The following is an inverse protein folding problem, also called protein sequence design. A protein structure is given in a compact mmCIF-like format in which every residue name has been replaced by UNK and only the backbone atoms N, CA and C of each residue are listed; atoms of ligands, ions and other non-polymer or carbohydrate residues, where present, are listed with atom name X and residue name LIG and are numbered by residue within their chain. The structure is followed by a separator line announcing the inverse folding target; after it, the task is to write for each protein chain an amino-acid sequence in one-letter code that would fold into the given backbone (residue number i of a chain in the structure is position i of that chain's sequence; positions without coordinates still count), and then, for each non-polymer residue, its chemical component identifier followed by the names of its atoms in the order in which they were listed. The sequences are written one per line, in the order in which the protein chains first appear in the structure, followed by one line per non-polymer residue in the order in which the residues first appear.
data_IF_612254165129
#
_entry.id   IF_612254165129
#
_cell.length_a   1.000
_cell.length_b   1.000
_cell.length_c   1.000
_cell.angle_alpha   90.00
_cell.angle_beta   90.00
_cell.angle_gamma   90.00
#
_symmetry.space_group_name_H-M   'P 1'
#
loop_
_entity.id
_entity.type
_entity.pdbx_description
1 polymer ?
#
# COMPACT_ATOMS: atom_id res chain seq x y z
N UNK A 1 24.97 30.15 -79.79
CA UNK A 1 25.93 28.78 -78.89
C UNK A 1 26.51 29.77 -77.56
N UNK A 2 26.68 29.25 -76.83
CA UNK A 2 25.93 28.68 -75.29
C UNK A 2 25.60 29.50 -74.07
N UNK A 3 24.34 29.58 -73.49
CA UNK A 3 24.29 30.40 -72.43
C UNK A 3 24.69 30.05 -71.56
N UNK A 4 26.16 30.20 -70.48
CA UNK A 4 26.49 30.09 -69.20
C UNK A 4 26.06 30.51 -68.20
N UNK A 5 24.74 30.05 -67.71
CA UNK A 5 24.54 30.65 -66.50
C UNK A 5 24.65 30.61 -65.33
N UNK A 6 25.60 31.71 -64.92
CA UNK A 6 26.20 32.11 -63.53
C UNK A 6 24.94 31.53 -62.35
N UNK A 7 25.61 30.19 -61.13
CA UNK A 7 24.65 30.31 -60.20
C UNK A 7 25.17 30.76 -59.38
N UNK A 8 24.96 31.79 -58.67
CA UNK A 8 25.65 32.05 -57.03
C UNK A 8 25.55 31.36 -55.90
N UNK A 9 27.01 31.48 -55.62
CA UNK A 9 27.43 30.39 -54.18
C UNK A 9 26.65 30.84 -53.03
N UNK A 10 25.32 31.02 -53.44
CA UNK A 10 25.20 31.98 -51.73
C UNK A 10 23.56 31.32 -51.36
N UNK A 11 23.34 30.28 -52.19
CA UNK A 11 21.98 29.24 -51.48
C UNK A 11 22.76 28.11 -50.33
N UNK A 12 23.29 27.57 -50.50
CA UNK A 12 23.76 26.15 -49.50
C UNK A 12 24.23 26.82 -48.10
N UNK A 13 24.48 28.19 -47.27
CA UNK A 13 24.46 28.25 -45.93
C UNK A 13 23.10 28.33 -45.19
N UNK A 14 21.92 28.65 -46.22
CA UNK A 14 20.50 28.23 -45.26
C UNK A 14 20.03 27.02 -44.84
N UNK A 15 20.24 26.05 -45.61
CA UNK A 15 19.85 24.62 -45.69
C UNK A 15 20.53 24.04 -44.60
N UNK A 16 21.91 24.19 -44.15
CA UNK A 16 22.26 23.33 -43.25
C UNK A 16 22.23 24.26 -41.95
N UNK A 17 22.31 25.69 -41.64
CA UNK A 17 21.81 26.12 -40.34
C UNK A 17 20.10 25.74 -40.12
N UNK A 18 19.36 25.75 -40.74
CA UNK A 18 17.88 25.16 -40.52
C UNK A 18 18.33 23.68 -39.97
N UNK A 19 19.17 22.83 -40.58
CA UNK A 19 19.26 21.03 -40.57
C UNK A 19 19.75 21.50 -38.64
N UNK A 20 21.04 21.71 -38.26
CA UNK A 20 21.58 22.46 -36.65
C UNK A 20 20.41 22.63 -35.79
N UNK A 21 19.45 23.51 -36.02
CA UNK A 21 18.73 24.06 -35.34
C UNK A 21 17.25 23.53 -35.22
N UNK A 22 17.24 22.78 -36.32
CA UNK A 22 15.96 21.58 -35.78
C UNK A 22 16.31 20.62 -35.22
N UNK A 23 17.95 19.98 -35.03
CA UNK A 23 18.59 18.75 -34.07
C UNK A 23 18.86 19.48 -33.03
N UNK A 24 18.57 20.57 -32.47
CA UNK A 24 18.57 20.93 -30.64
C UNK A 24 16.97 21.46 -30.78
N UNK A 25 16.48 21.70 -31.04
CA UNK A 25 15.24 21.57 -30.84
C UNK A 25 13.86 20.85 -30.92
N UNK A 26 14.43 19.73 -31.12
CA UNK A 26 14.49 18.24 -30.55
C UNK A 26 14.73 17.69 -29.37
N UNK A 27 15.30 18.27 -28.49
CA UNK A 27 15.90 18.21 -27.59
C UNK A 27 15.63 18.73 -25.94
N UNK A 28 14.13 19.47 -26.19
CA UNK A 28 13.67 19.88 -25.02
C UNK A 28 12.26 20.30 -25.07
N UNK A 29 12.02 18.95 -25.39
CA UNK A 29 10.52 18.72 -24.84
C UNK A 29 10.69 17.82 -23.77
N UNK A 30 11.18 18.90 -22.64
CA UNK A 30 10.19 18.50 -21.23
C UNK A 30 10.30 17.07 -20.89
N UNK A 31 10.66 16.66 -19.88
CA UNK A 31 10.34 15.19 -19.31
C UNK A 31 9.00 15.44 -18.63
N UNK A 32 8.27 14.96 -19.20
CA UNK A 32 6.85 14.52 -18.53
C UNK A 32 7.20 13.29 -19.03
N UNK A 33 8.08 12.57 -18.47
CA UNK A 33 8.27 11.13 -18.46
C UNK A 33 7.41 11.20 -17.20
N UNK A 34 5.96 10.63 -17.75
CA UNK A 34 5.11 9.72 -16.66
C UNK A 34 6.55 8.88 -16.66
N UNK A 35 6.40 8.65 -15.15
CA UNK A 35 7.06 7.72 -14.07
C UNK A 35 6.47 7.06 -14.41
N UNK A 36 5.85 5.73 -14.85
CA UNK A 36 5.61 4.46 -15.05
C UNK A 36 6.23 4.05 -13.52
N UNK A 37 5.99 3.73 -12.27
CA UNK A 37 6.84 3.11 -11.47
C UNK A 37 7.26 2.11 -11.80
N UNK A 38 8.46 1.93 -11.81
CA UNK A 38 9.77 0.53 -11.60
C UNK A 38 9.12 -0.24 -11.26
N UNK A 39 7.72 -1.12 -11.39
CA UNK A 39 7.51 -2.09 -10.79
C UNK A 39 8.56 -3.25 -10.55
N UNK A 40 9.07 -3.10 -9.18
CA UNK A 40 9.86 -3.89 -8.80
C UNK A 40 9.48 -4.82 -7.34
N UNK A 41 8.12 -4.36 -7.27
CA UNK A 41 7.26 -4.90 -6.14
C UNK A 41 5.86 -5.46 -6.53
N UNK A 42 5.38 -6.35 -6.96
CA UNK A 42 4.15 -6.79 -7.78
C UNK A 42 2.64 -6.71 -6.99
N UNK A 43 2.87 -5.82 -6.23
CA UNK A 43 1.05 -5.36 -5.88
C UNK A 43 1.28 -4.20 -5.72
N UNK A 44 -0.51 -3.94 -5.69
CA UNK A 44 -1.02 -2.19 -6.24
C UNK A 44 -1.16 -1.62 -4.61
N UNK A 45 0.06 -1.33 -3.62
CA UNK A 45 0.15 -0.83 -2.27
C UNK A 45 -0.92 0.40 -2.57
N UNK A 46 -1.56 0.81 -1.61
CA UNK A 46 -2.05 1.80 -1.26
C UNK A 46 -1.54 2.54 0.11
N UNK A 47 -0.92 3.97 0.09
CA UNK A 47 -0.29 4.52 1.41
C UNK A 47 -1.21 5.24 1.40
N UNK A 48 -1.83 5.53 3.07
CA UNK A 48 -2.40 6.50 3.33
C UNK A 48 -2.75 6.38 5.08
N UNK A 49 -1.70 8.06 5.35
CA UNK A 49 -1.73 7.61 6.89
C UNK A 49 -2.94 7.80 7.95
N UNK A 50 -4.54 8.14 7.58
CA UNK A 50 -5.40 7.39 8.30
C UNK A 50 -6.20 6.40 8.37
N UNK A 51 -5.79 5.78 7.35
CA UNK A 51 -6.11 4.26 7.03
C UNK A 51 -4.99 3.32 7.70
N UNK A 52 -3.96 3.45 7.75
CA UNK A 52 -3.07 2.55 8.45
C UNK A 52 -2.71 2.74 9.49
N UNK A 53 -3.00 4.16 10.24
CA UNK A 53 -3.56 4.37 11.78
C UNK A 53 -4.61 3.72 12.05
N UNK A 54 -5.52 3.54 11.69
CA UNK A 54 -6.62 2.91 12.22
C UNK A 54 -6.63 1.80 12.26
N UNK A 55 -5.92 0.76 10.98
CA UNK A 55 -5.72 -0.36 11.02
C UNK A 55 -4.74 -0.78 12.08
N UNK A 56 -4.05 0.15 12.00
CA UNK A 56 -2.58 -0.29 13.14
C UNK A 56 -3.40 -0.08 14.61
N UNK A 57 -4.40 0.87 14.63
CA UNK A 57 -5.03 0.59 16.16
C UNK A 57 -5.93 -0.26 16.39
N UNK A 58 -6.55 -0.87 15.15
CA UNK A 58 -6.91 -2.61 15.37
C UNK A 58 -6.26 -3.67 15.96
N UNK A 59 -4.99 -4.04 14.61
CA UNK A 59 -4.18 -4.97 15.25
C UNK A 59 -3.27 -4.83 16.23
N UNK A 60 -2.64 -3.76 16.65
CA UNK A 60 -1.83 -3.36 17.90
C UNK A 60 -1.92 -3.86 19.03
N UNK A 61 -3.66 -4.25 19.78
CA UNK A 61 -3.76 -4.99 20.89
C UNK A 61 -3.93 -6.08 20.85
N UNK A 62 -4.67 -6.79 19.70
CA UNK A 62 -4.17 -8.35 19.05
C UNK A 62 -2.77 -8.56 19.18
N UNK A 63 -1.77 -7.70 18.57
CA UNK A 63 -0.25 -8.60 18.38
C UNK A 63 0.34 -8.54 19.58
N UNK A 64 0.13 -7.14 20.77
CA UNK A 64 0.50 -6.94 22.21
C UNK A 64 -0.16 -8.90 22.87
N UNK A 65 -1.47 -8.77 22.22
CA UNK A 65 -2.10 -10.28 22.88
C UNK A 65 -1.07 -11.35 22.74
N UNK A 66 -0.67 -11.04 21.43
CA UNK A 66 0.11 -12.29 20.27
C UNK A 66 1.51 -12.52 20.77
N UNK A 67 1.94 -11.80 21.73
CA UNK A 67 3.44 -11.15 22.03
C UNK A 67 4.22 -10.99 21.09
N UNK A 68 3.78 -10.43 19.78
CA UNK A 68 4.56 -9.57 18.95
C UNK A 68 5.13 -8.19 19.08
N UNK A 69 4.40 -7.59 19.66
CA UNK A 69 4.82 -5.91 20.26
C UNK A 69 4.04 -5.65 19.31
N UNK A 70 4.30 -4.03 19.08
CA UNK A 70 3.48 -2.96 17.98
C UNK A 70 4.38 -2.74 17.05
N UNK A 71 5.64 -2.83 17.34
CA UNK A 71 6.43 -2.56 15.97
C UNK A 71 7.33 -4.00 15.05
N UNK A 72 6.52 -4.68 15.38
CA UNK A 72 7.16 -5.78 14.74
C UNK A 72 6.47 -5.76 13.04
N UNK A 73 5.52 -5.72 13.02
CA UNK A 73 4.48 -5.94 11.99
C UNK A 73 3.94 -4.95 11.33
N UNK A 74 4.21 -4.37 10.34
CA UNK A 74 3.42 -3.61 9.93
C UNK A 74 2.04 -3.57 8.68
N UNK A 75 0.83 -2.96 8.77
CA UNK A 75 -0.19 -3.04 8.12
C UNK A 75 0.06 -2.66 6.56
N UNK A 76 -0.49 -3.03 5.71
CA UNK A 76 -0.22 -2.84 3.85
C UNK A 76 -1.33 -2.99 3.45
N UNK A 77 -2.12 -1.58 2.85
CA UNK A 77 -3.28 -2.20 2.02
C UNK A 77 -2.94 -2.25 0.53
N UNK A 78 -3.58 -3.12 0.52
CA UNK A 78 -3.80 -3.34 -1.20
C UNK A 78 -4.75 -2.83 -2.14
N UNK A 79 -4.20 -2.43 -3.31
CA UNK A 79 -5.73 -2.18 -4.07
C UNK A 79 -6.40 -3.28 -4.50
N UNK A 80 -7.56 -4.04 -4.17
CA UNK A 80 -8.56 -4.90 -4.91
C UNK A 80 -9.40 -5.17 -4.38
N UNK A 81 -10.59 -5.52 -5.06
CA UNK A 81 -12.23 -5.21 -4.71
C UNK A 81 -12.26 -6.83 -3.95
N UNK A 82 -11.83 -7.98 -3.95
CA UNK A 82 -11.64 -9.12 -3.30
C UNK A 82 -12.24 -8.60 -2.03
N UNK A 83 -12.76 -9.58 -1.12
CA UNK A 83 -12.53 -9.36 0.62
C UNK A 83 -11.25 -10.36 0.56
N UNK A 84 -9.93 -10.18 0.88
CA UNK A 84 -9.07 -10.43 1.41
C UNK A 84 -8.11 -9.65 2.74
N UNK A 85 -7.13 -11.16 3.38
CA UNK A 85 -6.37 -10.16 4.48
C UNK A 85 -5.09 -11.84 4.58
N UNK A 86 -4.20 -11.27 4.51
CA UNK A 86 -2.83 -12.26 4.24
C UNK A 86 -1.24 -12.10 5.15
N UNK A 87 -1.08 -12.86 5.16
CA UNK A 87 0.62 -12.17 5.74
C UNK A 87 1.56 -13.49 4.87
N UNK A 88 2.76 -12.33 4.49
CA UNK A 88 3.87 -13.01 3.68
C UNK A 88 4.75 -13.51 4.31
N UNK A 89 5.84 -12.70 5.25
CA UNK A 89 7.09 -12.43 6.19
C UNK A 89 6.52 -12.42 7.08
N UNK A 90 6.14 -12.53 8.28
CA UNK A 90 5.86 -12.56 9.47
C UNK A 90 6.00 -10.84 9.94
N UNK A 91 6.32 -10.57 9.21
CA UNK A 91 6.25 -8.97 9.56
C UNK A 91 5.54 -7.82 8.51
N UNK A 92 4.44 -8.13 7.78
CA UNK A 92 3.70 -7.25 7.12
C UNK A 92 2.00 -8.15 6.83
N UNK A 93 1.33 -7.65 7.52
CA UNK A 93 -0.33 -8.17 7.17
C UNK A 93 -0.76 -7.01 6.33
N UNK A 94 -1.11 -7.91 4.89
CA UNK A 94 -1.56 -7.03 3.91
C UNK A 94 -3.33 -6.93 3.83
N UNK A 95 -3.96 -5.80 3.51
CA UNK A 95 -5.22 -5.87 3.72
C UNK A 95 -5.98 -5.81 2.58
N UNK A 96 -6.78 -6.19 1.89
CA UNK A 96 -7.42 -5.62 0.45
C UNK A 96 -8.48 -4.82 0.40
N UNK A 97 -8.66 -3.63 0.32
CA UNK A 97 -9.73 -2.81 -0.12
C UNK A 97 -11.02 -2.86 -0.09
N UNK A 98 -10.99 -4.42 -0.74
CA UNK A 98 -12.17 -5.20 -0.58
C UNK A 98 -12.77 -5.52 0.59
N UNK A 99 -11.33 -6.07 1.67
CA UNK A 99 -11.64 -6.18 2.71
C UNK A 99 -12.36 -4.92 4.02
N UNK A 100 -11.71 -3.87 3.97
CA UNK A 100 -12.31 -2.54 4.51
C UNK A 100 -13.59 -2.25 3.73
N UNK A 101 -14.01 -2.05 2.75
CA UNK A 101 -15.21 -1.52 1.90
C UNK A 101 -16.78 -2.90 2.54
N UNK A 102 -16.29 -4.06 2.37
CA UNK A 102 -17.10 -4.85 2.96
C UNK A 102 -17.36 -5.41 4.08
N UNK A 103 -16.70 -4.47 4.82
CA UNK A 103 -16.67 -4.94 6.71
C UNK A 103 -17.66 -3.69 6.80
N UNK A 104 -18.76 -3.86 7.52
CA UNK A 104 -19.87 -2.84 8.15
C UNK A 104 -19.36 -2.67 9.33
N UNK A 105 -18.95 -3.13 10.50
CA UNK A 105 -18.21 -2.72 11.48
C UNK A 105 -16.73 -2.79 11.46
N UNK A 106 -15.84 -2.25 12.81
CA UNK A 106 -14.92 -2.48 13.01
C UNK A 106 -14.25 -3.92 13.51
N UNK A 107 -15.20 -4.96 13.98
CA UNK A 107 -15.26 -6.18 14.86
C UNK A 107 -15.07 -7.07 13.81
N UNK A 108 -15.19 -6.77 12.79
CA UNK A 108 -15.57 -8.15 11.12
C UNK A 108 -13.71 -7.42 10.81
N UNK A 109 -13.46 -6.62 10.36
CA UNK A 109 -12.25 -6.61 9.99
C UNK A 109 -11.19 -6.41 11.34
N UNK A 110 -11.10 -5.97 12.89
CA UNK A 110 -10.57 -6.86 13.30
C UNK A 110 -10.45 -7.93 13.53
N UNK A 111 -11.29 -8.92 13.59
CA UNK A 111 -11.84 -10.60 13.70
C UNK A 111 -10.73 -11.14 12.40
N UNK A 112 -11.03 -10.88 11.36
CA UNK A 112 -9.84 -11.00 10.10
C UNK A 112 -8.28 -10.76 10.80
N UNK A 113 -7.41 -9.81 11.00
CA UNK A 113 -6.47 -9.59 11.48
C UNK A 113 -6.07 -10.49 12.97
N UNK A 114 -7.51 -10.89 13.61
CA UNK A 114 -7.14 -11.65 14.97
C UNK A 114 -6.87 -13.01 14.31
N UNK A 115 -7.24 -13.64 12.86
CA UNK A 115 -7.15 -14.67 12.43
C UNK A 115 -5.62 -14.74 11.76
N UNK A 116 -5.59 -13.88 10.89
CA UNK A 116 -4.07 -13.52 10.58
C UNK A 116 -2.55 -13.50 11.45
N UNK A 117 -3.37 -12.74 12.62
CA UNK A 117 -2.10 -12.80 13.89
C UNK A 117 -1.71 -14.10 14.30
N UNK A 118 -3.01 -14.94 14.03
CA UNK A 118 -3.01 -16.35 14.58
C UNK A 118 -2.13 -17.46 13.99
N UNK A 119 -1.70 -16.83 12.65
CA UNK A 119 -0.99 -17.39 11.00
C UNK A 119 0.66 -16.93 11.55
N UNK A 120 0.86 -15.57 11.89
CA UNK A 120 1.75 -15.48 12.33
C UNK A 120 2.47 -16.39 13.51
N UNK A 121 1.86 -16.21 14.62
CA UNK A 121 2.11 -16.64 15.45
C UNK A 121 2.29 -18.26 15.98
N UNK A 122 1.35 -19.19 14.54
CA UNK A 122 1.35 -20.47 14.53
C UNK A 122 2.75 -20.80 14.15
N UNK A 123 3.38 -19.97 13.83
CA UNK A 123 4.80 -20.53 12.92
C UNK A 123 5.17 -21.23 11.94
N UNK A 124 3.50 -21.25 11.01
CA UNK A 124 3.65 -22.65 9.92
C UNK A 124 3.78 -21.92 8.49
N UNK A 125 4.58 -20.57 8.42
CA UNK A 125 5.17 -19.78 7.23
C UNK A 125 6.62 -20.40 7.82
N UNK A 126 7.63 -20.39 8.70
CA UNK A 126 8.64 -21.10 9.40
C UNK A 126 8.71 -22.43 9.03
N UNK A 127 8.03 -23.35 9.85
CA UNK A 127 7.83 -24.74 9.37
C UNK A 127 7.15 -25.22 8.29
N UNK A 128 6.79 -24.31 7.27
CA UNK A 128 6.60 -25.07 5.53
C UNK A 128 7.63 -24.56 5.02
N UNK A 129 8.08 -22.97 5.20
CA UNK A 129 9.78 -23.10 4.31
C UNK A 129 10.39 -23.82 5.21
N UNK A 130 10.85 -24.51 6.34
CA UNK A 130 11.54 -25.33 6.56
C UNK A 130 11.92 -26.68 6.37
N UNK A 131 10.46 -27.03 5.52
CA UNK A 131 10.32 -28.43 5.23
C UNK A 131 10.41 -28.25 3.75
N UNK A 132 10.31 -26.96 2.85
CA UNK A 132 10.57 -26.32 1.48
C UNK A 132 12.04 -26.68 1.31
N UNK A 133 12.63 -26.06 2.51
CA UNK A 133 14.17 -26.26 2.13
C UNK A 133 14.92 -27.62 2.88
N UNK A 134 14.05 -28.75 3.17
CA UNK A 134 14.74 -29.45 3.08
C UNK A 134 14.35 -30.26 1.76
N UNK A 135 13.14 -30.43 1.32
CA UNK A 135 12.36 -31.47 0.00
C UNK A 135 12.40 -30.23 -0.79
N UNK A 136 13.63 -30.19 -1.68
CA UNK A 136 13.71 -30.01 -3.22
C UNK A 136 12.56 -29.53 -3.99
N UNK A 137 11.33 -29.72 -3.66
CA UNK A 137 10.20 -29.05 -4.40
C UNK A 137 9.88 -27.83 -4.73
N UNK A 138 10.17 -27.13 -5.42
CA UNK A 138 10.32 -25.84 -5.89
C UNK A 138 8.71 -25.56 -6.27
N UNK A 139 8.13 -26.43 -6.40
CA UNK A 139 6.71 -26.77 -7.34
C UNK A 139 5.57 -26.30 -5.61
N UNK A 140 6.03 -26.47 -4.76
CA UNK A 140 5.10 -26.73 -3.49
C UNK A 140 5.41 -25.04 -2.74
N UNK A 141 6.75 -24.08 -3.13
CA UNK A 141 6.51 -22.88 -3.16
C UNK A 141 5.55 -22.43 -4.13
N UNK A 142 5.80 -22.80 -5.76
CA UNK A 142 4.72 -21.76 -6.49
C UNK A 142 3.43 -22.10 -6.45
N UNK A 143 2.73 -23.04 -5.92
CA UNK A 143 1.36 -23.27 -5.45
C UNK A 143 1.10 -23.13 -4.60
N UNK A 144 1.92 -23.09 -2.85
CA UNK A 144 1.29 -21.76 -2.07
C UNK A 144 1.56 -20.18 -2.17
N UNK A 145 2.42 -19.95 -2.89
CA UNK A 145 2.57 -18.50 -3.26
C UNK A 145 1.60 -18.26 -4.66
N UNK A 146 1.40 -19.08 -5.11
CA UNK A 146 0.41 -19.45 -6.67
C UNK A 146 -1.03 -19.01 -5.90
N UNK A 147 -1.94 -19.74 -5.09
CA UNK A 147 -2.95 -19.34 -4.62
C UNK A 147 -3.23 -18.22 -3.53
N UNK A 148 -1.67 -17.85 -2.98
CA UNK A 148 -2.21 -16.30 -2.04
C UNK A 148 -2.24 -15.21 -3.52
N UNK A 149 -1.40 -15.78 -4.62
CA UNK A 149 -1.11 -14.73 -5.48
C UNK A 149 -2.55 -14.62 -6.45
N UNK A 150 -3.63 -15.61 -6.81
CA UNK A 150 -3.94 -16.05 -7.75
C UNK A 150 -5.14 -15.07 -8.45
N UNK A 151 -5.88 -13.98 -7.10
CA UNK A 151 -6.09 -12.82 -7.40
C UNK A 151 -5.59 -11.98 -8.87
N UNK A 152 -4.01 -11.94 -8.86
CA UNK A 152 -3.37 -11.00 -9.78
C UNK A 152 -3.04 -11.77 -11.02
N UNK A 153 -2.57 -13.00 -11.16
CA UNK A 153 -1.71 -13.84 -11.87
C UNK A 153 -2.44 -14.77 -12.78
N UNK A 154 -4.12 -14.71 -12.68
CA UNK A 154 -4.83 -15.46 -13.66
C UNK A 154 -4.77 -14.38 -15.16
N UNK A 155 -4.95 -12.52 -15.05
CA UNK A 155 -5.11 -11.60 -15.64
C UNK A 155 -4.12 -11.40 -16.61
N UNK A 156 -3.07 -11.46 -16.31
CA UNK A 156 -1.52 -11.12 -16.83
C UNK A 156 -1.13 -12.37 -18.31
N UNK A 157 -1.29 -12.71 -19.52
CA UNK A 157 -1.01 -13.36 -19.98
C UNK A 157 0.18 -12.86 -20.37
N UNK A 158 1.29 -13.20 -19.36
CA UNK A 158 2.61 -13.87 -19.78
C UNK A 158 3.07 -15.29 -19.36
N UNK A 159 4.10 -15.15 -19.95
CA UNK A 159 4.55 -16.61 -20.12
C UNK A 159 4.46 -17.82 -18.65
N UNK A 160 4.79 -17.23 -17.95
CA UNK A 160 4.22 -17.91 -16.27
C UNK A 160 2.88 -18.42 -16.53
N UNK A 161 1.75 -18.27 -17.35
CA UNK A 161 0.77 -18.54 -17.38
C UNK A 161 0.44 -20.01 -18.46
N UNK A 162 1.72 -20.40 -18.66
CA UNK A 162 1.94 -21.37 -19.79
C UNK A 162 2.28 -22.70 -18.97
N UNK A 163 3.34 -22.43 -18.47
CA UNK A 163 4.45 -23.12 -16.81
C UNK A 163 3.70 -23.58 -16.44
N UNK A 164 2.59 -23.09 -15.90
CA UNK A 164 1.31 -23.84 -15.14
C UNK A 164 0.23 -24.44 -15.82
N UNK A 165 0.03 -24.36 -16.56
CA UNK A 165 -0.56 -25.05 -17.76
C UNK A 165 0.16 -26.97 -17.90
N UNK A 166 1.35 -26.73 -18.22
CA UNK A 166 1.80 -27.83 -18.21
C UNK A 166 2.11 -28.78 -16.92
N UNK A 167 2.57 -28.03 -16.13
CA UNK A 167 2.80 -28.64 -15.06
C UNK A 167 1.40 -29.36 -14.26
N UNK A 168 0.02 -29.12 -14.52
CA UNK A 168 -1.18 -29.53 -14.33
C UNK A 168 -1.30 -30.74 -14.64
N UNK A 169 -0.85 -30.97 -15.89
CA UNK A 169 -0.85 -32.85 -16.71
C UNK A 169 0.26 -33.67 -16.14
N UNK A 170 1.13 -33.19 -15.64
CA UNK A 170 2.03 -34.17 -15.19
C UNK A 170 1.78 -35.02 -13.95
N UNK A 171 1.07 -34.42 -13.41
CA UNK A 171 0.70 -34.39 -11.51
C UNK A 171 -0.55 -35.97 -11.83
N UNK A 172 -1.12 -36.50 -12.79
CA UNK A 172 -2.83 -36.78 -12.65
C UNK A 172 -2.02 -38.46 -12.70
N UNK A 173 -0.67 -38.86 -12.98
CA UNK A 173 -0.10 -40.40 -13.33
C UNK A 173 0.71 -40.44 -12.07
N UNK A 174 0.45 -40.71 -10.97
CA UNK A 174 1.25 -41.38 -9.93
C UNK A 174 1.77 -40.92 -8.74
N UNK A 175 0.91 -41.49 -7.39
CA UNK A 175 1.40 -40.82 -6.05
C UNK A 175 0.99 -39.66 -5.22
N UNK A 176 -0.04 -39.02 -6.12
CA UNK A 176 -0.65 -37.78 -5.34
C UNK A 176 -1.39 -37.08 -4.77
N UNK A 177 -2.25 -38.65 -4.49
CA UNK A 177 -3.21 -38.59 -3.35
C UNK A 177 -3.48 -38.27 -2.37
N UNK A 178 -2.24 -39.18 -1.57
CA UNK A 178 -2.30 -39.17 0.18
C UNK A 178 -1.03 -37.96 0.20
N UNK A 179 -0.55 -37.03 -0.83
CA UNK A 179 0.33 -36.53 0.01
C UNK A 179 -0.79 -35.12 -0.28
N UNK A 180 -1.58 -34.90 -1.47
CA UNK A 180 -2.56 -33.74 -1.21
C UNK A 180 -3.97 -33.99 -0.53
N UNK A 181 -4.09 -34.91 0.34
CA UNK A 181 -5.35 -35.10 1.44
C UNK A 181 -4.00 -35.18 2.49
N UNK A 182 -3.39 -35.46 2.29
CA UNK A 182 -2.11 -34.58 3.64
C UNK A 182 -2.30 -33.12 3.94
N UNK A 183 -1.87 -32.53 2.99
CA UNK A 183 -1.62 -30.96 2.61
C UNK A 183 -3.06 -30.39 3.26
N UNK A 184 -4.19 -30.70 2.81
CA UNK A 184 -5.54 -30.63 2.76
C UNK A 184 -5.91 -30.47 4.36
N UNK A 185 -5.54 -32.04 4.78
CA UNK A 185 -5.73 -31.89 5.92
C UNK A 185 -4.96 -31.11 6.89
N UNK A 186 -3.46 -30.85 6.94
CA UNK A 186 -2.79 -29.58 6.96
C UNK A 186 -3.21 -28.39 7.51
N UNK A 187 -4.01 -27.72 5.69
CA UNK A 187 -4.42 -26.34 6.08
C UNK A 187 -5.38 -26.72 6.59
N UNK A 188 -6.16 -26.96 6.99
CA UNK A 188 -7.53 -27.60 7.75
C UNK A 188 -7.24 -27.49 9.54
N UNK A 189 -5.95 -28.29 9.50
CA UNK A 189 -5.56 -28.01 10.55
C UNK A 189 -5.01 -26.52 11.32
N UNK A 190 -4.52 -25.80 10.48
CA UNK A 190 -3.64 -24.58 10.71
C UNK A 190 -4.60 -23.53 10.71
N UNK A 191 -5.75 -23.65 9.90
CA UNK A 191 -7.30 -22.99 9.34
C UNK A 191 -7.76 -22.56 11.19
N UNK A 192 -7.63 -23.88 11.75
CA UNK A 192 -8.63 -24.29 13.18
C UNK A 192 -7.69 -23.52 14.14
N UNK A 193 -6.13 -23.60 14.24
CA UNK A 193 -5.62 -23.09 14.81
C UNK A 193 -5.67 -21.71 15.11
N UNK A 194 -5.80 -21.46 13.42
CA UNK A 194 -5.44 -19.62 14.01
C UNK A 194 -6.86 -19.00 14.08
N UNK A 195 -8.03 -19.60 14.13
CA UNK A 195 -9.30 -19.89 14.26
C UNK A 195 -9.28 -19.41 16.03
N UNK A 196 -8.66 -20.71 16.45
CA UNK A 196 -8.82 -20.40 17.96
C UNK A 196 -7.53 -19.64 19.02
N UNK A 197 -6.59 -19.28 18.14
CA UNK A 197 -5.74 -18.36 17.90
C UNK A 197 -6.31 -16.66 18.59
N UNK A 198 -6.97 -16.52 17.22
CA UNK A 198 -7.52 -14.93 16.63
C UNK A 198 -9.08 -14.82 18.44
N UNK A 199 -9.45 -16.09 18.51
CA UNK A 199 -10.43 -15.71 19.33
C UNK A 199 -10.11 -15.71 20.67
N UNK A 200 -8.87 -16.27 21.22
CA UNK A 200 -8.31 -15.88 22.36
C UNK A 200 -7.72 -14.24 22.42
N UNK A 201 -6.98 -14.25 21.41
CA UNK A 201 -6.68 -12.60 21.26
C UNK A 201 -7.72 -11.61 21.71
N UNK A 202 -8.81 -12.11 21.23
CA UNK A 202 -9.90 -11.44 21.04
C UNK A 202 -10.84 -10.91 22.59
N UNK A 203 -10.73 -12.32 23.13
CA UNK A 203 -11.43 -12.56 24.43
C UNK A 203 -9.95 -12.10 25.47
N UNK A 204 -8.55 -11.97 24.86
CA UNK A 204 -7.72 -11.06 25.76
C UNK A 204 -7.32 -9.47 25.51
N UNK A 205 -7.96 -9.32 24.53
CA UNK A 205 -8.35 -8.08 24.46
C UNK A 205 -9.48 -7.44 24.91
N UNK A 206 -10.48 -8.31 25.63
CA UNK A 206 -12.04 -8.38 25.81
C UNK A 206 -12.70 -7.45 23.94
N UNK A 207 -12.44 -7.87 23.03
CA UNK A 207 -13.13 -7.69 22.10
C UNK A 207 -14.08 -8.60 21.98
N UNK A 208 -15.00 -8.34 20.77
CA UNK A 208 -16.38 -9.77 20.67
C UNK A 208 -15.71 -10.36 19.57
N UNK A 209 -15.86 -11.87 19.33
CA UNK A 209 -15.60 -12.46 18.55
C UNK A 209 -16.97 -12.68 17.51
N UNK A 210 -17.53 -11.64 17.84
CA UNK A 210 -18.85 -11.96 16.90
C UNK A 210 -18.72 -11.25 15.41
N UNK A 211 -18.24 -10.29 15.46
CA UNK A 211 -17.58 -9.95 13.84
C UNK A 211 -16.69 -11.02 13.08
N UNK A 212 -15.95 -11.92 13.82
CA UNK A 212 -15.10 -12.99 13.31
C UNK A 212 -16.19 -13.92 12.51
N UNK A 213 -17.20 -14.83 13.59
CA UNK A 213 -17.83 -15.33 13.36
C UNK A 213 -18.92 -14.62 11.88
N UNK A 214 -19.35 -13.69 12.02
CA UNK A 214 -20.14 -13.10 10.58
C UNK A 214 -19.39 -13.03 9.63
N UNK A 215 -18.19 -12.44 9.76
CA UNK A 215 -17.39 -12.50 8.37
C UNK A 215 -17.74 -14.03 7.93
N UNK A 216 -17.03 -15.02 8.55
CA UNK A 216 -16.63 -16.70 8.08
C UNK A 216 -18.18 -16.55 8.17
N UNK A 217 -19.42 -16.98 8.61
CA UNK A 217 -20.51 -17.50 8.14
C UNK A 217 -20.89 -16.65 6.72
N UNK A 218 -20.80 -15.44 6.53
CA UNK A 218 -20.90 -14.64 5.12
C UNK A 218 -20.35 -15.42 4.11
N UNK A 219 -18.52 -16.13 4.06
CA UNK A 219 -18.14 -16.97 2.77
C UNK A 219 -18.49 -18.49 3.02
N UNK A 220 -18.84 -19.09 4.49
CA UNK A 220 -19.31 -20.49 4.52
C UNK A 220 -20.72 -20.38 3.09
N UNK A 221 -21.13 -19.61 3.42
CA UNK A 221 -22.62 -19.76 2.24
C UNK A 221 -22.42 -20.06 0.99
N UNK A 222 -20.90 -19.42 0.30
CA UNK A 222 -20.52 -19.86 -0.65
C UNK A 222 -19.52 -21.23 -1.07
N UNK A 223 -19.12 -22.04 0.08
CA UNK A 223 -18.86 -23.27 -0.20
C UNK A 223 -19.30 -23.93 -1.38
N UNK A 224 -20.90 -24.00 -1.18
CA UNK A 224 -21.31 -24.61 -2.34
C UNK A 224 -21.49 -24.48 -3.71
N UNK A 225 -20.45 -23.24 -4.03
CA UNK A 225 -20.55 -22.13 -5.03
C UNK A 225 -19.21 -23.13 -6.13
N UNK A 226 -19.28 -23.47 -7.41
CA UNK A 226 -18.11 -24.08 -8.32
C UNK A 226 -16.94 -22.92 -7.75
N UNK A 227 -15.53 -23.40 -7.35
CA UNK A 227 -14.17 -22.90 -7.24
C UNK A 227 -14.32 -22.11 -8.32
N UNK A 228 -14.51 -21.54 -9.14
CA UNK A 228 -14.38 -20.59 -10.55
C UNK A 228 -15.09 -19.36 -9.89
N UNK A 229 -16.27 -19.21 -8.99
CA UNK A 229 -16.92 -18.19 -8.48
C UNK A 229 -16.93 -17.96 -7.11
N UNK A 230 -16.01 -18.82 -6.31
CA UNK A 230 -15.76 -18.72 -4.74
C UNK A 230 -15.03 -17.47 -4.89
N UNK A 231 -15.18 -16.48 -3.90
CA UNK A 231 -14.42 -15.51 -3.32
C UNK A 231 -12.92 -15.85 -2.87
N UNK A 232 -12.14 -14.90 -2.82
CA UNK A 232 -10.50 -15.16 -3.22
C UNK A 232 -10.33 -15.69 -1.56
N UNK A 233 -11.15 -15.07 -0.49
CA UNK A 233 -11.10 -15.27 0.50
C UNK A 233 -11.31 -16.45 1.27
N UNK A 234 -12.27 -16.93 0.28
CA UNK A 234 -13.32 -18.76 0.89
C UNK A 234 -11.97 -19.40 0.56
N UNK A 235 -11.21 -18.84 -0.99
CA UNK A 235 -10.59 -20.12 -1.67
C UNK A 235 -8.84 -19.76 -0.57
N UNK A 236 -8.46 -18.86 0.07
CA UNK A 236 -7.14 -18.75 0.61
C UNK A 236 -7.64 -19.63 2.29
N UNK A 237 -8.76 -19.39 3.00
CA UNK A 237 -9.39 -20.06 3.88
C UNK A 237 -10.33 -20.59 3.80
N UNK A 238 -10.49 -22.07 3.26
CA UNK A 238 -11.27 -23.20 3.57
C UNK A 238 -12.54 -23.35 4.52
N UNK A 239 -13.29 -22.54 4.95
CA UNK A 239 -14.08 -22.58 5.78
C UNK A 239 -15.48 -24.00 5.83
N UNK A 240 -14.80 -24.91 6.26
CA UNK A 240 -15.32 -26.29 6.33
C UNK A 240 -16.85 -26.11 7.33
N UNK A 241 -17.90 -26.90 7.30
CA UNK A 241 -18.93 -26.84 8.44
C UNK A 241 -18.52 -26.86 10.08
N UNK A 242 -17.70 -28.20 10.32
CA UNK A 242 -17.50 -28.29 11.58
C UNK A 242 -16.47 -26.95 11.91
N UNK A 243 -15.51 -26.45 11.11
CA UNK A 243 -14.74 -25.19 11.97
C UNK A 243 -15.64 -24.49 12.15
N UNK A 244 -16.42 -23.82 11.36
CA UNK A 244 -17.66 -22.64 11.64
C UNK A 244 -18.31 -22.88 12.87
N UNK A 245 -18.72 -24.40 13.03
CA UNK A 245 -19.37 -24.96 13.97
C UNK A 245 -18.95 -24.69 15.80
N UNK A 246 -17.52 -25.00 15.32
CA UNK A 246 -16.66 -24.89 16.52
C UNK A 246 -16.50 -23.36 17.16
N UNK A 247 -16.00 -22.50 16.26
CA UNK A 247 -15.96 -20.80 15.76
C UNK A 247 -17.19 -20.29 16.37
N UNK A 248 -18.04 -21.05 16.13
CA UNK A 248 -19.79 -20.44 16.86
C UNK A 248 -19.79 -20.47 18.39
N UNK A 249 -19.28 -22.15 18.56
CA UNK A 249 -18.76 -22.47 20.29
C UNK A 249 -18.35 -21.52 21.17
N UNK A 250 -16.97 -21.46 20.10
CA UNK A 250 -15.92 -20.85 21.15
C UNK A 250 -16.57 -19.12 20.88
N UNK A 251 -16.47 -18.40 20.33
CA UNK A 251 -17.28 -16.80 20.04
C UNK A 251 -18.37 -16.84 21.03
N UNK A 252 -19.15 -17.66 20.93
CA UNK A 252 -20.41 -17.34 22.32
C UNK A 252 -20.25 -17.43 23.27
N UNK A 253 -19.11 -18.56 24.17
CA UNK A 253 -18.80 -19.10 24.87
C UNK A 253 -17.66 -17.58 25.92
N UNK A 254 -17.35 -16.67 25.18
CA UNK A 254 -16.73 -15.92 25.79
C UNK A 254 -17.69 -14.80 26.24
N UNK A 255 -17.33 -14.08 27.16
CA UNK A 255 -17.87 -13.20 28.27
C UNK A 255 -18.21 -11.79 27.75
N UNK A 256 -17.15 -11.43 26.62
CA UNK A 256 -17.23 -10.58 25.45
C UNK A 256 -18.44 -10.72 24.39
N UNK A 257 -19.26 -11.56 24.11
CA UNK A 257 -19.69 -12.03 22.76
C UNK A 257 -20.33 -10.86 22.37
N UNK A 258 -21.46 -10.24 23.44
CA UNK A 258 -21.79 -9.32 22.80
C UNK A 258 -21.40 -7.99 23.14
N UNK A 259 -20.12 -7.58 23.21
CA UNK A 259 -19.88 -6.13 23.58
C UNK A 259 -19.86 -5.59 22.11
N UNK A 260 -19.99 -4.54 21.88
CA UNK A 260 -20.14 -3.46 20.80
C UNK A 260 -19.10 -2.66 21.08
N UNK A 261 -18.79 -2.33 19.02
CA UNK A 261 -17.75 -1.58 19.25
C UNK A 261 -17.73 0.24 19.86
N UNK A 262 -17.16 0.73 20.30
CA UNK A 262 -17.34 2.12 20.86
C UNK A 262 -17.32 2.92 19.23
N UNK A 263 -18.90 3.51 19.62
CA UNK A 263 -19.42 4.36 18.40
C UNK A 263 -18.16 5.48 17.52
N UNK A 264 -16.96 6.06 18.47
CA UNK A 264 -15.74 6.47 17.98
C UNK A 264 -15.18 5.86 16.62
N UNK A 265 -14.90 4.69 17.31
CA UNK A 265 -14.08 3.60 16.80
C UNK A 265 -15.57 2.81 15.26
N UNK A 266 -16.32 3.25 15.38
CA UNK A 266 -17.39 2.88 13.89
C UNK A 266 -17.61 3.93 13.31
N UNK A 267 -17.69 5.41 14.33
CA UNK A 267 -17.12 6.73 13.09
C UNK A 267 -16.27 6.36 12.20
N UNK A 268 -14.82 6.28 13.19
CA UNK A 268 -13.68 6.34 12.20
C UNK A 268 -13.68 5.18 10.86
N UNK A 269 -14.21 4.07 11.35
CA UNK A 269 -14.04 3.14 10.40
C UNK A 269 -15.07 3.37 9.37
N UNK A 270 -16.14 3.98 9.49
CA UNK A 270 -17.15 4.79 8.25
C UNK A 270 -16.53 6.00 7.22
N UNK A 271 -15.35 6.69 8.15
CA UNK A 271 -14.85 7.72 7.47
C UNK A 271 -13.69 6.99 6.45
N UNK A 272 -13.10 5.76 7.25
CA UNK A 272 -12.28 5.36 5.96
C UNK A 272 -12.69 4.04 5.08
N UNK A 273 -13.80 3.93 5.06
CA UNK A 273 -14.48 3.01 3.71
C UNK A 273 -15.11 4.35 3.15
N UNK A 274 -15.75 5.64 3.29
CA UNK A 274 -16.06 6.90 2.82
C UNK A 274 -14.59 7.42 1.79
N UNK A 275 -13.26 7.27 2.68
CA UNK A 275 -12.48 7.73 1.48
C UNK A 275 -12.06 6.86 0.95
N UNK A 276 -12.09 5.95 1.20
CA UNK A 276 -11.88 4.62 0.11
C UNK A 276 -12.60 4.30 -1.39
N UNK A 277 -14.04 4.42 -0.73
CA UNK A 277 -15.07 4.89 -2.06
C UNK A 277 -14.66 5.88 -2.93
N UNK A 278 -14.86 7.21 -2.15
CA UNK A 278 -14.25 8.73 -2.84
C UNK A 278 -13.05 8.42 -3.70
N UNK A 279 -12.00 7.71 -3.81
CA UNK A 279 -10.80 7.79 -4.24
C UNK A 279 -10.77 6.43 -5.31
N UNK A 280 -11.71 5.49 -5.15
CA UNK A 280 -11.33 4.43 -5.69
C UNK A 280 -12.73 3.81 -6.60
N UNK A 281 -13.37 4.43 -6.47
CA UNK A 281 -14.75 4.23 -7.18
C UNK A 281 -14.95 5.47 -8.36
N UNK A 282 -16.00 4.73 -9.35
CA UNK A 282 -16.41 5.74 -10.18
C UNK A 282 -17.21 7.14 -9.36
N UNK A 283 -17.18 8.24 -9.36
CA UNK A 283 -17.69 9.28 -8.82
C UNK A 283 -19.86 9.33 -8.99
N UNK A 284 -20.01 8.24 -9.82
CA UNK A 284 -21.88 8.28 -9.89
C UNK A 284 -22.12 6.92 -8.84
N UNK A 285 -21.04 5.88 -8.50
CA UNK A 285 -21.26 4.47 -7.53
C UNK A 285 -20.87 5.23 -6.33
N UNK A 286 -19.93 6.38 -5.95
CA UNK A 286 -20.29 7.14 -4.43
C UNK A 286 -20.75 7.92 -4.55
N UNK A 287 -21.87 8.78 -5.64
CA UNK A 287 -23.03 9.75 -5.00
C UNK A 287 -24.21 8.78 -4.96
N UNK A 288 -24.72 7.45 -5.90
CA UNK A 288 -25.91 6.58 -5.46
C UNK A 288 -25.27 5.99 -4.30
N UNK A 289 -24.08 5.43 -3.44
CA UNK A 289 -23.84 5.34 -1.80
C UNK A 289 -24.46 6.16 -1.29
N UNK A 290 -23.58 7.39 -1.49
CA UNK A 290 -24.10 8.42 -0.34
C UNK A 290 -24.65 9.76 -1.33
N UNK A 291 -25.67 9.57 -1.19
CA UNK A 291 -26.81 10.43 -1.87
C UNK A 291 -27.00 11.75 -1.39
N UNK A 292 -27.07 12.74 -2.10
CA UNK A 292 -26.88 14.19 -1.48
C UNK A 292 -28.03 14.38 0.02
N UNK A 293 -28.93 13.99 -0.16
CA UNK A 293 -29.90 13.34 1.34
C UNK A 293 -29.04 13.40 2.59
N UNK A 294 -28.41 12.53 2.27
CA UNK A 294 -27.47 11.70 3.45
C UNK A 294 -26.32 13.21 3.43
N UNK A 295 -26.43 13.71 5.10
CA UNK A 295 -25.84 15.06 5.36
C UNK A 295 -24.68 14.29 6.37
N UNK A 296 -24.54 12.99 6.39
CA UNK A 296 -23.26 12.80 7.12
C UNK A 296 -22.06 13.17 7.23
N UNK A 297 -21.27 13.20 8.28
CA UNK A 297 -19.91 13.34 7.81
C UNK A 297 -18.96 12.37 7.10
N UNK A 298 -19.27 11.25 7.19
CA UNK A 298 -18.82 10.30 5.78
C UNK A 298 -18.95 10.55 4.55
N UNK A 299 -20.01 10.49 4.76
CA UNK A 299 -21.32 10.76 3.18
C UNK A 299 -20.63 11.79 2.58
N UNK A 300 -20.57 13.09 3.34
CA UNK A 300 -19.94 14.37 2.84
C UNK A 300 -18.30 13.62 2.19
N UNK A 301 -17.93 13.39 3.11
CA UNK A 301 -16.13 12.95 2.76
C UNK A 301 -15.86 12.17 1.84
N UNK A 302 -16.97 11.20 1.24
CA UNK A 302 -16.72 10.31 0.51
C UNK A 302 -17.03 11.60 -1.28
N UNK A 303 -18.07 12.05 -1.37
CA UNK A 303 -18.80 13.18 -2.00
C UNK A 303 -17.72 14.08 -2.27
N UNK A 304 -16.65 14.40 -1.46
CA UNK A 304 -16.17 15.90 -1.40
C UNK A 304 -14.85 15.15 -2.20
N UNK A 305 -14.46 13.99 -2.29
CA UNK A 305 -13.70 13.40 -2.84
C UNK A 305 -14.17 13.31 -4.28
N UNK A 306 -15.58 12.62 -3.91
CA UNK A 306 -15.53 12.13 -5.62
C UNK A 306 -15.84 13.58 -6.71
N UNK A 307 -16.94 14.76 -5.69
CA UNK A 307 -16.71 16.06 -6.39
C UNK A 307 -15.76 16.01 -7.43
N UNK A 308 -14.48 16.11 -6.51
CA UNK A 308 -13.02 16.10 -7.05
C UNK A 308 -12.70 15.53 -8.51
N UNK A 309 -12.82 13.56 -8.19
CA UNK A 309 -12.81 12.83 -9.97
C UNK A 309 -13.65 13.13 -10.56
N UNK A 310 -14.83 13.84 -10.49
CA UNK A 310 -15.71 14.13 -11.28
C UNK A 310 -15.44 14.62 -12.11
N UNK A 311 -14.52 15.98 -12.22
CA UNK A 311 -14.04 17.32 -12.98
C UNK A 311 -15.10 18.41 -13.13
N UNK A 312 -14.45 19.00 -14.47
CA UNK A 312 -15.23 20.29 -14.67
C UNK A 312 -14.49 21.56 -14.03
N UNK A 313 -15.33 22.80 -14.56
CA UNK A 313 -14.86 23.73 -13.72
C UNK A 313 -14.94 24.26 -12.07
N UNK A 314 -16.36 23.47 -11.52
CA UNK A 314 -16.01 23.66 -10.10
C UNK A 314 -15.95 22.61 -9.34
N UNK A 315 -15.44 21.79 -9.67
CA UNK A 315 -14.64 20.07 -9.20
C UNK A 315 -14.18 20.89 -7.78
N UNK A 316 -13.08 21.59 -8.05
CA UNK A 316 -12.23 22.42 -6.94
C UNK A 316 -12.72 22.73 -5.96
N UNK A 317 -13.60 24.05 -6.51
CA UNK A 317 -14.04 25.08 -5.14
C UNK A 317 -15.18 24.27 -4.80
N UNK A 318 -16.27 23.18 -5.11
CA UNK A 318 -17.03 22.89 -4.72
C UNK A 318 -16.21 21.43 -3.55
N UNK A 319 -15.30 20.93 -4.21
CA UNK A 319 -14.65 19.76 -3.27
C UNK A 319 -14.09 20.71 -2.12
N UNK A 320 -13.45 21.54 -2.27
CA UNK A 320 -13.08 22.65 -0.63
C UNK A 320 -14.06 22.85 -0.36
N UNK A 321 -15.07 23.16 -0.77
CA UNK A 321 -16.11 23.46 0.19
C UNK A 321 -16.57 22.83 0.90
N UNK A 322 -16.97 21.81 0.54
CA UNK A 322 -17.60 20.58 0.80
C UNK A 322 -16.08 19.89 1.96
N UNK A 323 -15.11 20.34 1.96
CA UNK A 323 -14.10 20.04 3.20
C UNK A 323 -14.56 21.12 4.25
N UNK A 324 -14.02 22.63 3.75
CA UNK A 324 -14.52 23.42 4.54
C UNK A 324 -15.27 23.30 5.93
N UNK A 325 -16.48 23.03 5.09
CA UNK A 325 -17.50 22.25 5.93
C UNK A 325 -17.52 21.16 6.94
N UNK A 326 -16.32 20.09 6.81
CA UNK A 326 -16.39 18.58 7.51
C UNK A 326 -15.11 19.93 8.46
N UNK A 327 -14.06 20.37 7.97
CA UNK A 327 -13.15 21.13 8.53
C UNK A 327 -13.98 22.04 10.25
N UNK A 328 -15.01 22.25 9.51
CA UNK A 328 -15.70 22.75 10.64
C UNK A 328 -16.65 22.24 11.85
N UNK A 329 -17.60 21.31 11.31
CA UNK A 329 -18.19 20.38 11.80
C UNK A 329 -16.81 19.44 12.84
N UNK A 330 -15.99 19.11 12.64
CA UNK A 330 -14.31 18.05 13.49
C UNK A 330 -13.81 18.92 13.20
N UNK A 331 -13.11 20.15 14.01
CA UNK A 331 -11.47 21.21 13.60
C UNK A 331 -10.50 20.34 14.27
N UNK A 332 -11.00 19.22 14.77
CA UNK A 332 -9.56 18.43 15.35
C UNK A 332 -9.91 17.24 14.45
N UNK A 333 -10.10 16.92 13.71
CA UNK A 333 -9.83 15.78 12.94
C UNK A 333 -8.89 15.86 11.88
N UNK A 334 -7.42 15.96 12.14
CA UNK A 334 -6.46 15.93 10.69
C UNK A 334 -6.66 15.70 9.62
N UNK A 335 -6.86 14.71 8.93
CA UNK A 335 -7.55 13.96 7.91
C UNK A 335 -8.28 14.49 6.99
N UNK A 336 -9.13 15.47 7.21
CA UNK A 336 -9.80 16.83 6.88
C UNK A 336 -9.01 17.84 6.00
N UNK A 337 -8.03 17.71 7.31
CA UNK A 337 -6.60 19.26 6.89
C UNK A 337 -5.93 18.53 5.93
N UNK A 338 -5.65 17.32 6.08
CA UNK A 338 -4.71 16.21 4.71
C UNK A 338 -5.91 16.38 3.73
N UNK A 339 -6.72 15.98 3.63
CA UNK A 339 -7.72 15.91 2.47
C UNK A 339 -7.82 17.27 1.51
N UNK A 340 -8.24 18.46 1.99
CA UNK A 340 -7.99 19.08 1.53
C UNK A 340 -6.30 20.23 1.29
N UNK A 341 -5.52 19.35 1.50
CA UNK A 341 -3.91 20.15 0.95
C UNK A 341 -3.66 18.73 -0.29
N UNK A 342 -4.47 17.61 0.24
CA UNK A 342 -4.02 16.39 -0.95
C UNK A 342 -4.48 17.08 -2.10
N UNK A 343 -5.78 17.78 -2.46
CA UNK A 343 -6.90 18.11 -3.15
C UNK A 343 -6.71 19.59 -3.84
N UNK A 344 -5.82 20.30 -2.78
CA UNK A 344 -5.35 21.64 -3.75
C UNK A 344 -3.84 21.06 -4.10
N UNK A 345 -3.01 20.12 -3.61
CA UNK A 345 -1.88 20.11 -4.61
C UNK A 345 -2.15 19.30 -5.99
N UNK A 346 -3.07 18.32 -5.90
CA UNK A 346 -3.64 18.16 -7.16
C UNK A 346 -3.89 18.95 -8.29
N UNK A 347 -4.98 19.99 -7.49
CA UNK A 347 -5.32 20.73 -8.73
C UNK A 347 -4.62 21.91 -9.13
N UNK A 348 -2.76 22.10 -8.53
CA UNK A 348 -1.66 22.65 -8.71
C UNK A 348 -1.47 23.47 -7.68
N UNK A 349 -2.11 23.60 -6.79
CA UNK A 349 -2.39 24.97 -5.95
C UNK A 349 -1.42 24.48 -4.61
N UNK A 350 -0.30 24.73 -4.45
CA UNK A 350 0.73 24.27 -4.04
C UNK A 350 1.33 25.27 -2.57
N UNK A 351 1.21 26.30 -3.01
CA UNK A 351 0.63 27.50 -1.70
C UNK A 351 -0.29 27.32 -0.80
N UNK A 352 -1.35 27.00 -1.18
CA UNK A 352 -2.49 26.78 -0.56
C UNK A 352 -2.38 26.01 0.30
N UNK A 353 -2.40 24.73 -0.72
CA UNK A 353 -1.78 23.37 0.66
C UNK A 353 -0.90 23.17 2.21
N UNK A 354 0.10 24.36 1.58
CA UNK A 354 0.81 23.89 2.80
C UNK A 354 0.21 24.49 4.36
N UNK A 355 -0.85 25.59 4.18
CA UNK A 355 -1.40 25.72 5.67
C UNK A 355 -2.52 24.64 6.34
N UNK A 356 -3.11 23.80 5.08
CA UNK A 356 -4.16 22.88 6.00
C UNK A 356 -3.08 21.62 6.41
N UNK A 357 -2.08 21.22 5.17
CA UNK A 357 -1.01 20.41 5.87
C UNK A 357 -0.28 20.51 7.22
N UNK A 358 0.14 21.70 7.67
CA UNK A 358 0.96 22.34 8.17
C UNK A 358 0.07 21.97 9.96
N UNK A 359 -1.71 22.08 9.44
CA UNK A 359 -2.54 22.53 10.44
C UNK A 359 -2.88 20.38 10.67
N UNK A 360 -2.90 19.52 10.02
CA UNK A 360 -2.70 18.47 10.23
C UNK A 360 -1.57 17.93 10.57
N UNK A 361 -0.26 18.63 10.48
CA UNK A 361 0.95 17.59 11.58
C UNK A 361 0.81 18.13 12.74
N UNK A 362 0.18 19.70 13.02
CA UNK A 362 0.11 20.00 14.74
C UNK A 362 -1.29 19.26 15.41
N UNK A 363 -2.22 18.21 14.73
CA UNK A 363 -3.02 17.25 15.42
C UNK A 363 -2.27 16.02 14.88
N UNK A 364 -1.48 15.79 14.75
CA UNK A 364 -0.72 14.36 14.65
C UNK A 364 0.35 14.48 15.24
N UNK A 365 1.04 13.43 16.15
CA UNK A 365 2.11 13.41 16.60
C UNK A 365 3.09 12.69 16.13
N UNK A 366 3.21 11.53 14.90
CA UNK A 366 3.63 11.08 13.82
C UNK A 366 2.79 10.97 12.52
N UNK A 367 3.11 11.39 11.54
CA UNK A 367 2.51 10.98 10.26
C UNK A 367 3.51 11.19 9.36
N UNK A 368 4.48 10.24 8.72
CA UNK A 368 5.33 10.85 7.92
C UNK A 368 4.93 10.74 6.26
N UNK A 369 4.18 10.31 6.03
CA UNK A 369 3.23 10.47 4.79
C UNK A 369 3.00 11.85 4.53
N UNK A 370 2.28 12.23 5.56
CA UNK A 370 1.62 13.83 5.44
C UNK A 370 2.72 14.95 5.60
N UNK A 371 4.43 14.49 6.12
CA UNK A 371 5.56 15.24 6.17
C UNK A 371 5.90 15.36 5.08
N UNK A 372 6.09 13.92 3.60
CA UNK A 372 6.32 13.81 2.44
C UNK A 372 5.13 14.87 1.67
N UNK A 373 3.86 14.73 1.95
CA UNK A 373 2.74 15.61 1.15
C UNK A 373 3.03 17.41 1.33
N UNK A 374 3.35 17.73 3.19
CA UNK A 374 3.95 19.04 3.07
C UNK A 374 5.21 19.30 2.72
N UNK A 375 6.24 18.42 2.31
CA UNK A 375 7.25 18.47 2.19
C UNK A 375 7.12 18.88 0.40
N UNK A 376 6.23 18.41 -0.21
CA UNK A 376 5.88 18.27 -1.80
C UNK A 376 5.13 19.27 -1.80
N UNK A 377 4.22 20.24 -1.48
CA UNK A 377 4.12 21.65 -1.26
C UNK A 377 4.67 22.66 -1.35
N UNK A 378 5.70 22.62 -0.66
CA UNK A 378 6.89 23.40 -0.03
C UNK A 378 8.08 23.64 -1.31
N UNK A 379 8.16 22.31 -1.70
CA UNK A 379 9.09 22.43 -2.86
C UNK A 379 8.34 22.88 -4.29
N UNK A 380 7.13 22.54 -4.76
CA UNK A 380 6.56 22.84 -5.69
C UNK A 380 6.09 24.90 -5.62
N UNK A 381 5.79 25.37 -4.20
CA UNK A 381 5.73 26.46 -4.00
C UNK A 381 7.00 27.22 -4.29
N UNK A 382 8.52 26.49 -3.83
CA UNK A 382 9.20 27.28 -3.92
C UNK A 382 10.22 28.46 -2.96
N UNK A 383 11.40 28.92 -3.21
CA UNK A 383 11.81 29.71 -1.99
C UNK A 383 12.56 28.75 -1.16
N UNK A 384 14.08 29.32 -0.61
CA UNK A 384 15.01 29.15 0.24
C UNK A 384 14.47 28.38 1.38
N UNK A 385 14.02 28.91 2.10
CA UNK A 385 12.94 28.54 3.07
C UNK A 385 12.04 27.59 3.47
N UNK A 386 11.39 27.66 2.26
CA UNK A 386 10.70 26.57 1.66
C UNK A 386 11.39 25.27 2.00
N UNK A 387 12.91 25.24 1.28
CA UNK A 387 13.26 24.03 0.69
C UNK A 387 13.88 23.34 2.16
N UNK A 388 14.28 24.72 3.00
CA UNK A 388 15.23 23.99 3.90
C UNK A 388 14.14 23.21 5.14
N UNK A 389 13.39 23.81 4.70
CA UNK A 389 12.03 23.69 5.96
C UNK A 389 11.60 21.70 5.18
N UNK A 390 11.52 21.30 3.88
CA UNK A 390 11.02 19.89 3.04
C UNK A 390 11.87 19.28 3.17
N UNK A 391 13.60 19.52 3.72
CA UNK A 391 14.26 18.88 3.76
C UNK A 391 14.47 17.97 4.91
N UNK A 392 14.24 19.13 6.26
CA UNK A 392 14.10 18.54 7.72
C UNK A 392 12.57 18.03 7.87
N UNK A 393 11.82 17.96 6.90
CA UNK A 393 10.27 17.18 7.20
C UNK A 393 10.66 15.51 6.49
N UNK A 394 11.46 15.62 5.72
CA UNK A 394 11.91 14.04 4.13
C UNK A 394 12.84 13.34 5.31
N UNK A 395 13.51 14.45 5.92
CA UNK A 395 14.81 13.70 7.15
C UNK A 395 14.02 12.68 7.98
N UNK A 396 12.87 13.56 8.77
CA UNK A 396 12.44 13.15 9.98
C UNK A 396 11.12 12.05 9.47
N UNK A 397 10.73 11.89 7.95
CA UNK A 397 9.80 11.40 7.24
C UNK A 397 10.27 9.38 7.18
N UNK A 398 11.80 9.86 6.30
CA UNK A 398 12.52 8.58 6.28
C UNK A 398 12.85 7.63 7.57
N UNK A 399 12.68 8.37 8.74
CA UNK A 399 12.97 7.40 10.31
C UNK A 399 11.78 6.66 10.39
N UNK A 400 10.90 7.00 9.97
CA UNK A 400 9.31 6.36 10.56
C UNK A 400 8.71 5.63 9.64
N UNK A 401 9.08 6.02 7.97
CA UNK A 401 8.61 5.38 7.19
C UNK A 401 9.98 5.04 5.93
N UNK A 402 9.75 3.96 5.28
CA UNK A 402 10.56 3.42 4.26
C UNK A 402 10.04 3.81 3.05
N UNK A 403 10.41 4.83 2.24
CA UNK A 403 9.49 5.39 1.29
C UNK A 403 11.10 6.01 0.38
N UNK A 404 10.81 5.39 -0.46
CA UNK A 404 11.81 5.32 -1.77
C UNK A 404 11.69 7.02 -2.45
N UNK A 405 10.05 7.41 -2.88
CA UNK A 405 10.00 8.51 -3.14
C UNK A 405 10.83 9.80 -2.32
N UNK A 406 10.21 9.66 -1.13
CA UNK A 406 10.93 10.63 0.03
C UNK A 406 12.28 10.82 -0.31
N UNK A 407 12.94 9.77 -0.22
CA UNK A 407 14.29 9.87 -0.38
C UNK A 407 14.50 10.19 -1.63
N UNK A 408 14.71 10.30 -2.89
CA UNK A 408 14.45 10.70 -4.13
C UNK A 408 14.29 12.23 -3.88
N UNK A 409 13.35 12.30 -3.19
CA UNK A 409 12.77 14.34 -3.42
C UNK A 409 14.04 14.72 -2.07
N UNK A 410 14.60 13.88 -1.16
CA UNK A 410 15.70 14.15 -0.42
C UNK A 410 17.04 14.55 -1.53
N UNK A 411 16.79 13.85 -2.29
CA UNK A 411 18.54 13.48 -2.83
C UNK A 411 18.15 14.93 -3.62
N UNK A 412 17.27 15.18 -4.52
CA UNK A 412 16.73 16.20 -5.18
C UNK A 412 16.88 17.48 -4.65
N UNK A 413 16.73 17.28 -3.15
CA UNK A 413 16.73 18.92 -2.67
C UNK A 413 18.00 19.02 -2.09
N UNK A 414 19.45 18.23 -1.57
CA UNK A 414 20.63 18.12 -1.48
C UNK A 414 21.60 18.40 -2.98
N UNK A 415 21.01 18.06 -3.84
CA UNK A 415 21.77 18.54 -5.42
C UNK A 415 21.63 19.78 -5.41
N UNK A 416 20.51 20.42 -5.35
CA UNK A 416 19.83 21.95 -5.53
C UNK A 416 21.11 22.22 -4.50
N UNK A 417 21.45 22.07 -3.19
CA UNK A 417 21.97 22.92 -2.57
C UNK A 417 23.58 22.56 -2.66
N UNK A 418 23.85 21.83 -3.56
CA UNK A 418 25.16 21.46 -3.77
C UNK A 418 25.77 20.39 -2.76
N UNK A 419 25.00 19.66 -2.20
CA UNK A 419 25.68 18.68 -1.08
C UNK A 419 25.52 16.95 -1.55
N UNK A 420 26.23 17.35 -2.52
CA UNK A 420 26.77 15.99 -3.46
C UNK A 420 26.91 14.67 -2.85
N UNK A 421 27.18 14.61 -1.18
CA UNK A 421 27.86 13.43 -0.75
C UNK A 421 26.21 12.78 -0.29
N UNK A 422 25.54 13.56 0.48
CA UNK A 422 24.12 13.57 0.94
C UNK A 422 23.48 13.11 -0.06
N UNK A 423 23.06 13.82 -1.41
CA UNK A 423 22.07 13.55 -2.41
C UNK A 423 22.68 11.93 -3.15
N UNK A 424 23.67 11.47 -2.90
CA UNK A 424 24.37 10.20 -3.43
C UNK A 424 23.86 9.20 -2.59
N UNK A 425 24.04 9.63 -1.22
CA UNK A 425 23.35 8.83 -0.16
C UNK A 425 21.93 8.47 -0.18
N UNK A 426 21.22 9.43 -0.36
CA UNK A 426 19.52 8.96 -0.64
C UNK A 426 19.26 8.74 -1.69
N UNK A 427 19.97 8.78 -3.11
CA UNK A 427 19.93 8.32 -4.16
C UNK A 427 19.75 6.53 -3.71
N UNK A 428 20.89 6.70 -3.16
CA UNK A 428 21.59 4.59 -2.58
C UNK A 428 19.92 4.12 -1.85
N UNK A 429 19.67 5.02 -1.27
CA UNK A 429 18.54 4.60 -0.03
C UNK A 429 17.59 4.52 -0.86
N UNK A 430 17.27 4.97 -1.86
CA UNK A 430 15.70 5.36 -2.60
C UNK A 430 16.20 3.89 -3.67
N UNK A 431 17.22 3.80 -4.16
CA UNK A 431 17.03 2.41 -5.08
C UNK A 431 17.21 0.78 -4.24
N UNK A 432 17.84 1.03 -3.24
CA UNK A 432 17.95 -0.07 -2.25
C UNK A 432 16.25 -0.27 -1.96
N UNK A 433 15.85 0.42 -1.58
CA UNK A 433 14.19 -0.19 -1.07
C UNK A 433 13.53 -0.59 -2.44
N UNK A 434 13.90 -0.08 -3.76
CA UNK A 434 13.38 -0.30 -4.55
C UNK A 434 13.72 -2.15 -5.10
N UNK A 435 14.62 -2.01 -4.38
CA UNK A 435 15.20 -3.98 -4.46
C UNK A 435 16.07 -3.57 -5.75
N UNK A 436 16.44 -2.55 -6.14
CA UNK A 436 17.47 -2.04 -7.40
C UNK A 436 19.14 -2.17 -6.77
N UNK A 437 19.50 -3.37 -6.15
CA UNK A 437 20.67 -3.46 -5.16
C UNK A 437 22.41 -3.06 -6.04
N UNK A 438 22.13 -3.30 -7.16
CA UNK A 438 23.17 -3.13 -7.99
C UNK A 438 23.53 -1.40 -8.33
N UNK A 439 22.41 -0.71 -8.25
CA UNK A 439 22.33 0.83 -8.03
C UNK A 439 22.35 1.51 -6.86
N UNK A 440 21.85 0.98 -6.19
CA UNK A 440 22.01 1.10 -4.59
C UNK A 440 23.83 1.16 -4.11
N UNK A 441 23.97 -0.21 -4.35
CA UNK A 441 25.92 0.44 -4.01
C UNK A 441 26.42 1.03 -5.11
N UNK A 442 26.36 1.21 -5.89
CA UNK A 442 27.55 2.05 -6.33
C UNK A 442 27.40 3.57 -5.99
N UNK A 443 25.94 4.24 -6.04
CA UNK A 443 25.46 5.28 -5.51
C UNK A 443 26.03 5.56 -3.73
N UNK A 444 25.59 4.27 -3.50
CA UNK A 444 26.55 4.17 -2.01
C UNK A 444 28.15 4.28 -1.86
N UNK A 445 28.59 3.73 -2.86
CA UNK A 445 29.88 3.75 -2.46
C UNK A 445 30.51 5.61 -3.04
N UNK A 446 29.83 5.59 -3.73
CA UNK A 446 30.14 7.44 -4.57
C UNK A 446 30.31 8.35 -3.36
N UNK A 447 28.79 8.09 -2.57
CA UNK A 447 28.63 8.81 -1.39
C UNK A 447 29.55 8.99 -0.03
N UNK A 448 30.18 7.81 0.29
CA UNK A 448 31.05 6.52 1.25
C UNK A 448 32.19 7.69 1.28
N UNK A 449 32.74 7.78 -0.14
CA UNK A 449 33.88 8.42 -0.01
C UNK A 449 34.32 9.67 0.27
N UNK A 450 33.38 10.52 0.36
CA UNK A 450 32.97 11.93 0.35
C UNK A 450 32.25 12.17 1.88
N UNK A 451 32.13 10.91 2.67
CA UNK A 451 31.04 11.36 3.72
C UNK A 451 32.04 11.11 4.97
N UNK A 452 31.66 11.73 5.94
CA UNK A 452 32.59 11.89 7.33
C UNK A 452 32.58 10.47 7.73
N UNK A 453 33.29 9.56 8.00
CA UNK A 453 33.71 8.55 8.31
C UNK A 453 32.99 7.96 9.66
N UNK A 454 32.02 7.40 10.10
CA UNK A 454 31.05 7.38 10.99
C UNK A 454 29.49 7.97 11.06
N UNK A 455 29.65 8.73 10.25
CA UNK A 455 28.37 9.44 10.27
C UNK A 455 26.96 8.42 10.14
N UNK A 456 25.90 8.50 10.24
CA UNK A 456 24.40 8.31 10.72
C UNK A 456 24.43 8.09 8.55
N UNK A 457 25.15 8.91 8.01
CA UNK A 457 24.81 8.71 6.19
C UNK A 457 25.73 7.74 5.85
N UNK A 458 27.05 7.65 6.29
CA UNK A 458 27.93 7.07 6.31
C UNK A 458 27.83 5.47 6.49
N UNK A 459 27.34 5.13 7.66
CA UNK A 459 26.91 3.88 8.30
C UNK A 459 26.06 3.16 7.59
N UNK A 460 24.53 3.75 7.18
CA UNK A 460 23.46 3.45 6.39
C UNK A 460 23.87 2.82 4.68
N UNK A 461 24.89 3.95 4.06
CA UNK A 461 25.33 3.91 2.81
C UNK A 461 26.47 2.29 3.10
N UNK A 462 27.20 1.87 4.22
CA UNK A 462 27.97 0.99 4.22
C UNK A 462 27.69 -0.42 4.11
N UNK A 463 25.84 -0.43 5.08
CA UNK A 463 25.29 -1.50 5.18
C UNK A 463 24.22 -2.10 3.93
N UNK A 464 24.10 -0.74 2.99
CA UNK A 464 23.83 -0.83 1.21
C UNK A 464 25.36 -1.51 1.00
N UNK A 465 26.25 -1.41 0.67
CA UNK A 465 27.81 -1.48 -0.04
C UNK A 465 28.08 -3.33 0.81
N UNK A 466 27.45 -3.52 1.72
CA UNK A 466 28.00 -4.96 2.28
C UNK A 466 26.60 -5.63 2.22
N UNK A 467 25.27 -5.42 2.11
CA UNK A 467 24.54 -6.13 1.83
C UNK A 467 24.40 -6.97 0.13
N UNK A 468 24.34 -8.40 1.11
CA UNK A 468 24.12 -9.57 -0.20
C UNK A 468 22.60 -10.62 0.33
N UNK A 469 22.21 -10.72 -1.20
CA UNK A 469 21.58 -11.19 -1.12
C UNK A 469 21.17 -13.07 -0.98
N UNK A 470 20.05 -12.83 0.15
CA UNK A 470 20.09 -14.45 0.52
C UNK A 470 19.23 -15.34 -0.86
N UNK A 471 20.07 -16.18 -1.39
CA UNK A 471 20.06 -17.17 -2.01
C UNK A 471 19.18 -18.10 -1.73
#
# INVERSE_FOLDING_TARGET
MSRRTSYSLASVSQSLRKAVAVSCAASVILSSAITRPAHANGLPLIRDTEIEKLLSDYAHPIFRAAGLGTGRVAIRIVRHNAFNAFVVDGRNVFVHTGAIMQSETPNQIIGVLAHETGHITGGHMAALRSRIARDQTKILLAQVLGILLIGGAAATGGDTGRDLGGAGQAVMQGGSELVMRSLLAERRSQESAADQAGLRYLSATKQSGAGMLETFERFAQQEYISDAHKDVFARSHPVATDRLARLRKLAESSPYYSKKDPPELQFRHDLMRAKLSGYLENPRTVFNRYPDRDTSIPARYARAIARYFMGGNRAVPDAIAEVDGLIRDKPGYPYFHELKGDLLMRAGRATEAIGPLRKALSLLDNAPLIKVQLATALQQAGGDKRIAESVSLLRNAVIGDQNPTAHRMLASAYYKQGKLPLADAETAQAYFLEGNVQQAQIFAKRAQRQLKKGSPEWLRNDDVINYKPET
#
